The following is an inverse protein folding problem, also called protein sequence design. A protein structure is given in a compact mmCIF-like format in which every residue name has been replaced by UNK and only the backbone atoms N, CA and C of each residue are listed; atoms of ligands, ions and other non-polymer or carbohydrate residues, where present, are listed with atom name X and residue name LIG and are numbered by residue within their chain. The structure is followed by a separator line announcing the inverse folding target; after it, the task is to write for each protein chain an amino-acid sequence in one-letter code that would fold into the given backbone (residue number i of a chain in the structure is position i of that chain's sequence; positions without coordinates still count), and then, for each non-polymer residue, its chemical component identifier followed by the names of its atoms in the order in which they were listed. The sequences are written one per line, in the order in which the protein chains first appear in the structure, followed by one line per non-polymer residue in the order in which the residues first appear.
data_IF_035703723027
#
_entry.id   IF_035703723027
#
_cell.length_a   1.000
_cell.length_b   1.000
_cell.length_c   1.000
_cell.angle_alpha   90.00
_cell.angle_beta   90.00
_cell.angle_gamma   90.00
#
_symmetry.space_group_name_H-M   'P 1'
#
loop_
_entity.id
_entity.type
_entity.pdbx_description
1 polymer ?
#
# COMPACT_ATOMS: atom_id res chain seq x y z
N UNK A 1 87.91 21.91 3.51
CA UNK A 1 86.74 22.77 4.12
C UNK A 1 85.53 21.71 3.40
N UNK A 2 84.95 20.36 3.85
CA UNK A 2 84.16 19.97 3.53
C UNK A 2 82.59 20.36 4.21
N UNK A 3 81.65 20.48 2.76
CA UNK A 3 80.18 20.94 2.81
C UNK A 3 79.15 19.13 2.19
N UNK A 4 79.46 18.64 3.52
CA UNK A 4 78.46 17.84 3.11
C UNK A 4 77.05 17.88 2.63
N UNK A 5 76.21 17.84 1.87
CA UNK A 5 74.74 17.51 1.15
C UNK A 5 73.99 16.62 1.62
N UNK A 6 73.75 16.48 2.02
CA UNK A 6 72.35 14.63 2.86
C UNK A 6 71.19 15.23 1.93
N UNK A 7 71.17 13.85 1.03
CA UNK A 7 70.24 14.16 0.09
C UNK A 7 68.60 13.44 0.50
N UNK A 8 67.65 14.27 0.88
CA UNK A 8 66.51 13.67 1.52
C UNK A 8 65.59 13.33 -0.19
N UNK A 9 65.64 11.82 -0.20
CA UNK A 9 65.02 11.10 -0.39
C UNK A 9 63.47 11.14 0.00
N UNK A 10 63.10 12.05 -0.51
CA UNK A 10 61.26 12.02 -0.53
C UNK A 10 60.49 10.62 -1.17
N UNK A 11 60.17 9.79 -0.65
CA UNK A 11 59.31 8.99 -0.81
C UNK A 11 58.01 9.33 -1.33
N UNK A 12 57.85 9.75 -2.10
CA UNK A 12 56.45 9.86 -2.82
C UNK A 12 55.60 8.40 -2.31
N UNK A 13 54.81 8.47 -1.35
CA UNK A 13 53.67 7.86 -0.70
C UNK A 13 52.69 7.56 -1.87
N UNK A 14 52.67 6.90 -2.82
CA UNK A 14 51.25 6.45 -4.07
C UNK A 14 50.16 6.03 -3.04
N UNK A 15 49.85 6.67 -2.20
CA UNK A 15 47.99 6.86 -2.09
C UNK A 15 47.42 7.66 -3.08
N UNK A 16 46.75 6.72 -3.71
CA UNK A 16 45.40 7.47 -4.86
C UNK A 16 44.61 8.13 -4.13
N UNK A 17 44.71 9.34 -4.17
CA UNK A 17 43.93 10.30 -3.73
C UNK A 17 42.36 10.18 -4.04
N UNK A 18 41.64 10.38 -3.41
CA UNK A 18 40.05 10.88 -3.57
C UNK A 18 39.73 10.22 -5.38
N UNK A 19 40.76 11.62 -5.89
CA UNK A 19 40.66 11.55 -7.06
C UNK A 19 40.86 10.36 -8.33
N UNK A 20 41.97 9.86 -7.83
CA UNK A 20 42.43 8.58 -8.02
C UNK A 20 41.32 7.66 -8.30
N UNK A 21 40.24 7.32 -6.95
CA UNK A 21 39.25 6.54 -6.69
C UNK A 21 38.20 6.48 -7.77
N UNK A 22 37.89 8.22 -7.85
CA UNK A 22 36.79 8.39 -8.23
C UNK A 22 37.09 8.46 -9.89
N UNK A 23 38.05 8.28 -10.54
CA UNK A 23 38.35 7.90 -11.84
C UNK A 23 38.88 6.58 -12.38
N UNK A 24 38.85 5.81 -11.16
CA UNK A 24 38.74 4.10 -11.08
C UNK A 24 37.48 3.72 -11.47
N UNK A 25 35.91 4.40 -10.79
CA UNK A 25 34.45 4.01 -11.17
C UNK A 25 34.02 4.90 -11.91
N UNK A 26 34.39 6.04 -12.23
CA UNK A 26 33.99 7.04 -13.30
C UNK A 26 34.50 6.83 -14.83
N UNK A 27 35.57 6.56 -15.07
CA UNK A 27 36.18 5.93 -16.47
C UNK A 27 35.33 4.88 -16.95
N UNK A 28 35.38 3.60 -16.40
CA UNK A 28 34.09 2.59 -17.30
C UNK A 28 33.06 3.13 -17.04
N UNK A 29 32.45 3.80 -16.63
CA UNK A 29 31.16 4.27 -17.01
C UNK A 29 30.74 5.17 -18.31
N UNK A 30 31.55 6.08 -18.08
CA UNK A 30 31.89 7.37 -19.17
C UNK A 30 32.52 6.37 -20.33
N UNK A 31 33.05 5.22 -20.28
CA UNK A 31 33.60 4.31 -21.52
C UNK A 31 31.90 3.66 -22.31
N UNK A 32 31.50 3.48 -21.53
CA UNK A 32 30.05 2.87 -21.50
C UNK A 32 29.17 3.68 -22.09
N UNK A 33 28.94 4.79 -21.69
CA UNK A 33 28.27 6.07 -21.88
C UNK A 33 28.35 6.38 -23.92
N UNK A 34 30.11 6.68 -23.71
CA UNK A 34 30.08 6.54 -25.54
C UNK A 34 30.08 5.71 -26.21
N UNK A 35 30.03 4.44 -25.53
CA UNK A 35 30.10 3.04 -26.77
C UNK A 35 28.98 2.86 -26.78
N UNK A 36 28.04 2.97 -25.98
CA UNK A 36 26.35 2.08 -25.66
C UNK A 36 25.46 3.30 -25.93
N UNK A 37 25.71 4.59 -26.09
CA UNK A 37 24.46 5.74 -25.45
C UNK A 37 24.43 6.15 -24.27
N UNK A 38 24.30 7.15 -24.10
CA UNK A 38 23.54 7.58 -22.72
C UNK A 38 22.23 7.04 -22.06
N UNK A 39 21.17 6.59 -23.01
CA UNK A 39 20.43 6.04 -22.41
C UNK A 39 20.28 4.39 -22.32
N UNK A 40 21.30 3.68 -22.97
CA UNK A 40 21.51 2.09 -22.51
C UNK A 40 22.37 2.38 -21.56
N UNK A 41 23.02 3.59 -20.70
CA UNK A 41 24.22 3.10 -19.48
C UNK A 41 22.76 3.67 -18.26
N UNK A 42 22.02 4.70 -18.26
CA UNK A 42 20.60 5.12 -17.57
C UNK A 42 19.88 4.08 -17.87
N UNK A 43 18.94 3.65 -18.68
CA UNK A 43 17.89 2.57 -18.92
C UNK A 43 17.98 1.23 -18.63
N UNK A 44 19.44 0.47 -18.72
CA UNK A 44 20.07 -0.18 -18.09
C UNK A 44 19.77 -1.36 -16.84
N UNK A 45 19.67 -0.34 -16.42
CA UNK A 45 18.97 -0.77 -14.75
C UNK A 45 17.33 -0.14 -15.01
N UNK A 46 16.40 -1.07 -16.18
CA UNK A 46 15.46 -1.32 -15.47
C UNK A 46 14.95 -1.24 -14.30
N UNK A 47 14.66 -0.39 -13.46
CA UNK A 47 14.47 -0.11 -12.06
C UNK A 47 13.06 -1.31 -11.73
N UNK A 48 13.72 -2.65 -11.61
CA UNK A 48 12.99 -3.65 -11.64
C UNK A 48 11.74 -3.37 -10.19
N UNK A 49 10.93 -3.16 -10.36
CA UNK A 49 9.85 -2.70 -9.64
C UNK A 49 9.76 -3.91 -8.42
N UNK A 50 9.74 -5.41 -8.92
CA UNK A 50 9.76 -6.82 -7.93
C UNK A 50 10.81 -6.38 -6.85
N UNK A 51 12.25 -6.03 -6.94
CA UNK A 51 13.04 -5.85 -5.88
C UNK A 51 12.26 -4.45 -5.01
N UNK A 52 11.40 -3.87 -4.96
CA UNK A 52 10.88 -3.20 -3.79
C UNK A 52 9.39 -3.72 -3.22
N UNK A 53 8.70 -4.57 -4.58
CA UNK A 53 7.61 -4.69 -3.90
C UNK A 53 7.47 -5.57 -2.40
N UNK A 54 8.52 -6.69 -2.42
CA UNK A 54 8.45 -7.07 -1.16
C UNK A 54 8.60 -6.50 0.24
N UNK A 55 9.38 -4.71 0.29
CA UNK A 55 9.10 -4.06 0.84
C UNK A 55 7.53 -3.22 1.12
N UNK A 56 6.84 -3.08 0.26
CA UNK A 56 5.68 -1.96 0.06
C UNK A 56 4.65 -3.22 0.31
N UNK A 57 4.59 -4.29 0.32
CA UNK A 57 3.82 -5.59 0.55
C UNK A 57 3.64 -5.75 2.44
N UNK A 58 4.53 -6.33 2.53
CA UNK A 58 5.22 -6.05 3.88
C UNK A 58 4.78 -4.84 4.55
N UNK A 59 4.98 -3.65 4.55
CA UNK A 59 4.17 -2.21 4.80
C UNK A 59 2.82 -1.94 5.03
N UNK A 60 1.70 -3.10 4.36
CA UNK A 60 0.35 -3.17 4.01
C UNK A 60 -0.08 -4.15 4.57
N UNK A 61 0.99 -5.94 4.63
CA UNK A 61 -0.14 -6.96 5.49
C UNK A 61 1.01 -7.60 6.28
N UNK A 62 0.39 -8.39 7.14
CA UNK A 62 1.36 -8.75 8.29
C UNK A 62 1.74 -10.47 7.52
N UNK A 63 2.88 -10.57 8.11
CA UNK A 63 4.13 -12.29 7.61
C UNK A 63 2.86 -13.21 8.43
N UNK A 64 1.82 -12.93 9.59
CA UNK A 64 1.30 -14.29 9.43
C UNK A 64 0.28 -14.42 9.04
N UNK A 65 -0.52 -13.79 8.35
CA UNK A 65 -1.43 -14.20 6.82
C UNK A 65 -0.38 -15.23 5.87
N UNK A 66 -1.46 -16.01 5.62
CA UNK A 66 -1.44 -17.28 4.43
C UNK A 66 -0.62 -16.68 3.37
N UNK A 67 0.05 -17.36 2.85
CA UNK A 67 0.90 -17.26 1.45
C UNK A 67 0.03 -17.05 0.54
N UNK A 68 -0.96 -17.22 0.16
CA UNK A 68 -2.31 -16.86 -0.68
C UNK A 68 -2.64 -15.49 -0.57
N UNK A 69 -2.86 -15.24 1.02
CA UNK A 69 -3.42 -13.41 0.92
C UNK A 69 -2.19 -12.96 0.81
N UNK A 70 -0.97 -13.34 1.41
CA UNK A 70 0.29 -12.33 0.53
C UNK A 70 0.06 -12.04 -0.61
N UNK A 71 0.17 -13.01 -1.47
CA UNK A 71 -0.02 -13.10 -2.98
C UNK A 71 -1.06 -12.26 -3.47
N UNK A 72 -2.01 -12.37 -3.43
CA UNK A 72 -3.23 -11.82 -3.33
C UNK A 72 -2.84 -10.16 -3.14
N UNK A 73 -2.25 -9.86 -1.97
CA UNK A 73 -2.09 -8.69 -1.63
C UNK A 73 -0.65 -7.80 -2.85
N UNK A 74 -0.06 -8.97 -3.16
CA UNK A 74 1.28 -8.93 -3.75
C UNK A 74 0.62 -8.30 -4.98
N UNK A 75 -0.31 -9.07 -5.90
CA UNK A 75 -1.02 -8.80 -6.87
C UNK A 75 -1.48 -7.28 -6.83
N UNK A 76 -2.04 -6.74 -5.75
CA UNK A 76 -3.17 -5.34 -5.82
C UNK A 76 -1.87 -4.65 -5.00
N UNK A 77 -0.73 -4.39 -4.48
CA UNK A 77 0.63 -3.85 -4.55
C UNK A 77 1.10 -3.04 -6.08
N UNK A 78 1.21 -4.56 -6.54
CA UNK A 78 1.53 -4.35 -8.29
C UNK A 78 0.83 -3.31 -9.29
N UNK A 79 -0.52 -3.99 -8.90
CA UNK A 79 -1.54 -3.00 -9.82
C UNK A 79 -1.46 -1.19 -9.54
N UNK A 80 -1.60 -1.34 -7.91
CA UNK A 80 -1.60 0.07 -7.43
C UNK A 80 -0.37 1.39 -7.53
N UNK A 81 0.70 0.31 -7.67
CA UNK A 81 2.09 0.55 -8.33
C UNK A 81 2.32 0.82 -10.18
N UNK A 82 1.86 -0.16 -10.90
CA UNK A 82 1.92 0.33 -12.17
C UNK A 82 0.63 1.57 -12.45
N UNK A 83 -0.30 1.54 -11.85
CA UNK A 83 -1.43 2.81 -12.23
C UNK A 83 -0.83 3.97 -11.70
N UNK A 84 -0.07 3.88 -10.71
CA UNK A 84 0.40 5.83 -10.17
C UNK A 84 1.88 5.83 -11.21
N UNK A 85 2.38 4.81 -11.47
CA UNK A 85 3.55 5.35 -12.37
C UNK A 85 2.82 5.89 -14.07
N UNK A 86 1.85 5.02 -14.26
CA UNK A 86 0.76 5.99 -15.44
C UNK A 86 0.64 7.07 -14.94
N UNK A 87 -0.14 7.40 -14.58
CA UNK A 87 -0.63 8.89 -13.65
C UNK A 87 0.37 10.15 -13.63
N UNK A 88 1.66 9.34 -12.78
CA UNK A 88 1.92 10.52 -12.95
C UNK A 88 3.53 11.11 -13.44
N UNK A 89 3.81 10.12 -15.02
CA UNK A 89 4.52 9.83 -15.51
C UNK A 89 6.26 10.63 -15.06
N UNK A 90 6.10 10.03 -13.41
CA UNK A 90 7.19 10.29 -12.55
C UNK A 90 7.49 8.70 -11.62
N UNK A 91 8.38 8.20 -12.00
CA UNK A 91 8.81 7.05 -11.54
C UNK A 91 9.45 7.62 -10.17
N UNK A 92 10.42 8.55 -9.90
CA UNK A 92 10.75 9.46 -8.75
C UNK A 92 9.98 9.64 -7.91
N UNK A 93 8.68 10.40 -8.34
CA UNK A 93 7.76 10.90 -7.34
C UNK A 93 6.77 9.49 -6.40
N UNK A 94 6.43 8.86 -7.79
CA UNK A 94 5.97 7.09 -7.22
C UNK A 94 6.98 6.68 -5.70
N UNK A 95 7.96 6.47 -6.37
CA UNK A 95 9.18 6.05 -4.82
C UNK A 95 9.22 6.82 -4.21
N UNK A 96 9.06 8.59 -4.13
CA UNK A 96 8.99 9.20 -2.77
C UNK A 96 7.77 9.06 -1.99
N UNK A 97 6.64 8.86 -2.71
CA UNK A 97 5.12 8.17 -1.76
C UNK A 97 5.43 7.41 -0.96
N UNK A 98 5.89 6.33 -1.87
CA UNK A 98 6.52 4.72 -0.94
C UNK A 98 7.10 4.78 0.06
N UNK A 99 8.24 5.64 -0.26
CA UNK A 99 9.15 5.64 1.03
C UNK A 99 8.64 6.82 2.76
N UNK A 100 7.44 7.51 2.16
CA UNK A 100 7.17 8.36 2.92
C UNK A 100 5.96 7.17 3.64
N UNK A 101 5.15 6.21 2.95
CA UNK A 101 4.51 5.50 3.23
C UNK A 101 5.49 4.37 4.23
N UNK A 102 6.07 3.90 3.71
CA UNK A 102 7.39 2.66 4.68
C UNK A 102 7.54 3.35 5.53
N UNK A 103 7.79 4.29 5.80
CA UNK A 103 8.98 5.36 6.93
C UNK A 103 8.08 5.65 7.93
N UNK A 104 9.28 4.38 8.89
CA UNK A 104 8.35 4.09 10.39
C UNK A 104 8.34 2.88 10.52
N UNK A 105 8.27 1.99 9.51
CA UNK A 105 8.14 0.70 9.72
C UNK A 105 9.27 -0.02 9.16
N UNK A 106 10.06 0.37 8.82
CA UNK A 106 11.68 -0.35 8.11
C UNK A 106 12.31 -1.42 9.21
N UNK A 107 12.73 -0.96 10.76
CA UNK A 107 13.27 -2.32 11.20
C UNK A 107 12.56 -3.70 11.23
N UNK A 108 11.47 -3.64 11.50
CA UNK A 108 10.43 -4.98 11.09
C UNK A 108 10.47 -5.55 9.96
N UNK A 109 10.13 -4.59 8.56
CA UNK A 109 10.66 -5.44 7.23
C UNK A 109 11.77 -6.10 7.30
N UNK A 110 13.05 -5.17 7.77
CA UNK A 110 14.48 -6.69 7.34
C UNK A 110 14.51 -7.84 7.83
N UNK A 111 13.12 -8.09 8.65
CA UNK A 111 13.73 -9.24 9.60
C UNK A 111 12.77 -10.70 8.68
N UNK A 112 12.25 -10.45 7.88
CA UNK A 112 11.00 -11.36 7.48
C UNK A 112 10.20 -11.19 6.04
N UNK A 113 11.61 -11.52 5.21
CA UNK A 113 11.86 -10.68 4.01
C UNK A 113 11.31 -12.00 3.07
N UNK A 114 11.56 -13.50 3.13
CA UNK A 114 11.45 -14.62 2.41
C UNK A 114 9.84 -14.98 2.19
N UNK A 115 8.66 -14.56 2.79
CA UNK A 115 7.63 -14.87 2.33
C UNK A 115 7.24 -14.03 1.83
N UNK A 116 7.50 -12.85 1.75
CA UNK A 116 6.99 -11.66 0.91
C UNK A 116 7.86 -11.91 -0.84
N UNK A 117 8.97 -12.16 -0.72
CA UNK A 117 10.02 -12.26 -1.43
C UNK A 117 9.36 -13.33 -2.11
N UNK A 118 8.88 -14.52 -1.44
CA UNK A 118 8.47 -16.09 -2.35
C UNK A 118 6.90 -15.35 -2.90
N UNK A 119 6.08 -14.56 -2.32
CA UNK A 119 4.74 -14.13 -2.97
C UNK A 119 5.02 -13.25 -4.12
N UNK A 120 6.30 -11.87 -3.70
CA UNK A 120 6.53 -11.30 -5.03
C UNK A 120 7.03 -12.17 -6.48
N UNK A 121 7.75 -13.23 -6.15
CA UNK A 121 7.90 -14.41 -7.32
C UNK A 121 7.31 -15.36 -8.01
N UNK A 122 6.31 -16.05 -7.20
CA UNK A 122 4.75 -16.35 -7.81
C UNK A 122 3.85 -15.72 -7.89
N UNK A 123 4.04 -14.77 -7.89
CA UNK A 123 2.82 -13.89 -8.95
C UNK A 123 3.53 -12.75 -9.93
N UNK A 124 4.86 -12.72 -10.03
CA UNK A 124 5.51 -12.11 -11.16
C UNK A 124 4.59 -11.39 -12.31
N UNK A 125 5.07 -10.21 -12.67
CA UNK A 125 4.23 -9.46 -13.36
C UNK A 125 2.64 -9.71 -13.64
N UNK A 126 2.20 -10.36 -12.44
CA UNK A 126 0.13 -10.29 -12.36
C UNK A 126 0.34 -8.77 -11.88
N UNK A 127 -1.08 -8.41 -12.44
CA UNK A 127 -1.89 -7.07 -12.27
C UNK A 127 -3.73 -7.21 -12.42
N UNK A 128 -4.18 -6.39 -11.34
CA UNK A 128 -5.37 -6.47 -11.91
C UNK A 128 -6.02 -5.37 -13.08
N UNK A 129 -6.43 -5.34 -13.85
CA UNK A 129 -7.34 -4.67 -14.66
C UNK A 129 -9.21 -4.63 -14.70
N UNK A 130 -9.41 -3.64 -15.06
CA UNK A 130 -10.63 -3.62 -15.37
C UNK A 130 -10.91 -3.11 -16.62
N UNK A 131 -11.83 -4.14 -17.80
CA UNK A 131 -11.65 -3.42 -19.31
C UNK A 131 -10.35 -3.01 -19.64
N UNK A 132 -9.03 -3.92 -19.43
CA UNK A 132 -8.00 -3.33 -20.15
C UNK A 132 -7.17 -2.52 -19.27
N UNK A 133 -7.97 -1.81 -18.24
CA UNK A 133 -7.23 -0.31 -17.76
C UNK A 133 -6.54 -0.88 -16.08
N UNK A 134 -5.49 -0.34 -15.62
CA UNK A 134 -5.01 -0.44 -14.51
C UNK A 134 -6.04 0.67 -13.48
N UNK A 135 -7.40 -0.09 -12.76
CA UNK A 135 -7.84 0.50 -12.06
C UNK A 135 -6.86 0.26 -10.53
N UNK A 136 -7.82 1.53 -9.33
CA UNK A 136 -7.28 1.20 -8.31
C UNK A 136 -7.96 0.22 -7.49
N UNK A 137 -7.22 -0.35 -6.97
CA UNK A 137 -7.59 -1.43 -6.43
C UNK A 137 -6.99 -1.79 -4.81
N UNK A 138 -8.62 -1.14 -4.32
CA UNK A 138 -8.60 -0.81 -2.53
C UNK A 138 -8.51 -2.17 -1.96
N UNK A 139 -7.95 -2.40 -0.49
CA UNK A 139 -7.59 -2.95 0.33
C UNK A 139 -7.87 -2.60 1.72
N UNK A 140 -8.41 -3.25 2.80
CA UNK A 140 -8.55 -2.77 4.25
C UNK A 140 -8.53 -4.23 4.88
N UNK A 141 -7.89 -3.90 6.43
CA UNK A 141 -7.97 -4.67 7.33
C UNK A 141 -8.99 -5.79 7.77
N UNK A 142 -10.22 -5.77 7.98
CA UNK A 142 -11.19 -6.34 8.11
C UNK A 142 -12.80 -5.19 7.57
N UNK A 143 -13.73 -6.16 7.01
CA UNK A 143 -15.26 -5.46 6.40
C UNK A 143 -15.79 -5.75 8.26
N UNK A 144 -17.02 -4.68 7.53
CA UNK A 144 -18.09 -4.78 8.56
C UNK A 144 -19.01 -5.92 8.32
N UNK A 145 -18.62 -7.20 7.47
CA UNK A 145 -19.16 -8.34 7.06
C UNK A 145 -19.75 -8.16 5.85
N UNK A 146 -19.68 -7.46 5.24
CA UNK A 146 -19.79 -6.76 3.54
C UNK A 146 -18.74 -5.93 3.01
N UNK A 147 -18.45 -6.00 1.95
CA UNK A 147 -17.71 -4.73 1.17
C UNK A 147 -18.43 -3.69 1.03
N UNK A 148 -18.11 -2.48 0.58
CA UNK A 148 -18.79 -1.26 -0.01
C UNK A 148 -18.83 -1.21 -1.48
N UNK A 149 -19.87 -1.10 -2.13
CA UNK A 149 -19.80 -0.85 -3.70
C UNK A 149 -19.42 0.61 -3.68
N UNK A 150 -18.41 0.77 -4.84
CA UNK A 150 -18.08 1.76 -5.24
C UNK A 150 -18.82 2.92 -6.00
N UNK A 151 -19.67 2.51 -6.29
CA UNK A 151 -20.78 3.63 -7.23
C UNK A 151 -21.17 4.33 -6.11
N UNK A 152 -22.09 3.46 -5.20
CA UNK A 152 -22.89 3.80 -3.95
C UNK A 152 -21.99 4.82 -2.90
N UNK A 153 -20.43 4.36 -3.12
CA UNK A 153 -19.50 5.58 -2.32
C UNK A 153 -19.37 6.65 -3.23
N UNK A 154 -18.55 6.73 -3.90
CA UNK A 154 -18.39 7.47 -5.12
C UNK A 154 -19.16 8.36 -5.98
N UNK A 155 -20.29 7.91 -5.82
CA UNK A 155 -21.76 8.14 -6.96
C UNK A 155 -20.95 8.60 -8.56
N UNK A 156 -19.99 7.29 -8.79
CA UNK A 156 -19.50 7.37 -10.07
C UNK A 156 -19.74 6.31 -10.54
N UNK A 157 -20.32 5.96 -11.89
CA UNK A 157 -19.93 4.88 -12.75
C UNK A 157 -18.95 4.31 -13.07
N UNK A 158 -17.65 4.99 -13.11
CA UNK A 158 -16.56 4.79 -13.29
C UNK A 158 -15.75 3.92 -12.20
N UNK A 159 -16.71 3.53 -11.27
CA UNK A 159 -16.27 2.99 -9.79
C UNK A 159 -16.82 1.51 -9.82
N UNK A 160 -17.93 1.52 -10.94
CA UNK A 160 -18.65 0.15 -11.19
C UNK A 160 -17.86 -1.24 -10.95
N UNK A 161 -16.33 -0.95 -11.06
CA UNK A 161 -15.62 -2.30 -11.17
C UNK A 161 -16.06 -2.87 -9.78
N UNK A 162 -15.63 -2.18 -8.47
CA UNK A 162 -15.54 -1.80 -6.96
C UNK A 162 -17.51 -2.60 -6.32
N UNK A 163 -17.12 -3.83 -6.94
CA UNK A 163 -18.66 -3.93 -6.21
C UNK A 163 -18.29 -4.81 -4.92
N UNK A 164 -20.00 -4.87 -4.19
CA UNK A 164 -20.19 -5.18 -2.75
C UNK A 164 -19.84 -6.65 -3.37
N UNK A 165 -19.28 -7.05 -1.86
CA UNK A 165 -19.42 -8.76 -2.02
C UNK A 165 -19.77 -8.92 -0.40
N UNK A 166 -19.82 -9.85 0.40
CA UNK A 166 -20.40 -10.92 1.42
C UNK A 166 -18.78 -11.12 1.85
N UNK A 167 -18.20 -10.56 3.19
CA UNK A 167 -17.68 -11.24 3.77
C UNK A 167 -17.54 -11.57 5.52
N UNK A 168 -18.76 -12.49 5.24
CA UNK A 168 -19.02 -12.57 7.08
C UNK A 168 -18.51 -13.48 7.91
N UNK A 169 -17.24 -14.25 6.90
CA UNK A 169 -15.86 -14.72 8.42
C UNK A 169 -15.52 -13.63 8.72
N UNK A 170 -15.77 -12.37 8.71
CA UNK A 170 -15.21 -11.03 9.12
C UNK A 170 -15.75 -10.76 11.02
N UNK A 171 -17.07 -11.14 10.95
CA UNK A 171 -17.50 -11.05 11.91
C UNK A 171 -16.81 -12.22 12.80
N UNK A 172 -16.00 -13.04 12.57
CA UNK A 172 -15.49 -13.68 13.81
C UNK A 172 -14.29 -13.80 14.28
N UNK A 173 -13.76 -12.44 13.80
CA UNK A 173 -12.38 -11.90 13.79
C UNK A 173 -12.43 -11.48 15.08
N UNK A 174 -12.08 -11.27 15.95
CA UNK A 174 -11.12 -10.81 17.61
C UNK A 174 -11.56 -9.39 17.84
N UNK A 175 -10.85 -8.85 16.19
CA UNK A 175 -11.07 -7.72 15.73
C UNK A 175 -12.07 -6.74 15.52
N UNK A 176 -13.04 -7.58 15.30
CA UNK A 176 -14.20 -6.93 14.87
C UNK A 176 -15.01 -5.83 15.34
N UNK A 177 -15.28 -6.06 16.51
CA UNK A 177 -15.80 -4.91 17.80
C UNK A 177 -14.84 -3.90 17.98
N UNK A 178 -14.54 -2.53 17.88
CA UNK A 178 -13.88 -1.89 18.45
C UNK A 178 -15.10 -0.57 19.02
N UNK A 179 -14.34 0.15 20.51
CA UNK A 179 -14.72 1.23 21.08
C UNK A 179 -14.05 2.15 20.96
N UNK A 180 -14.25 3.43 20.66
CA UNK A 180 -13.59 4.58 21.29
C UNK A 180 -14.26 5.55 22.10
N UNK A 181 -13.84 6.04 22.58
CA UNK A 181 -14.53 6.60 23.44
C UNK A 181 -14.03 8.32 23.68
N UNK A 182 -15.23 9.22 23.43
CA UNK A 182 -14.71 10.89 23.01
C UNK A 182 -14.97 11.24 24.14
N UNK A 183 -14.52 12.30 24.16
CA UNK A 183 -15.23 13.30 25.49
C UNK A 183 -16.29 14.42 24.97
N UNK A 184 -17.43 14.42 25.61
CA UNK A 184 -18.80 14.97 24.95
C UNK A 184 -18.84 16.26 24.73
N UNK A 185 -17.71 17.19 25.51
CA UNK A 185 -17.24 18.33 25.35
C UNK A 185 -16.69 18.88 24.27
N UNK A 186 -15.80 18.07 23.14
CA UNK A 186 -15.49 17.88 22.06
C UNK A 186 -16.15 17.97 21.10
N UNK A 187 -17.09 16.97 20.91
CA UNK A 187 -18.11 16.74 19.79
C UNK A 187 -19.04 18.16 19.85
N UNK A 188 -19.69 18.04 18.52
CA UNK A 188 -20.86 18.28 18.37
C UNK A 188 -22.37 18.42 19.66
N UNK A 189 -22.93 19.49 19.48
CA UNK A 189 -24.04 19.11 20.50
C UNK A 189 -24.98 18.11 20.03
N UNK A 190 -25.47 18.40 18.75
CA UNK A 190 -26.28 17.40 18.06
C UNK A 190 -25.11 17.07 16.54
N UNK A 191 -25.03 15.01 17.30
CA UNK A 191 -24.24 14.50 16.35
C UNK A 191 -25.11 13.48 16.01
N UNK A 192 -25.78 13.22 14.77
CA UNK A 192 -26.48 11.90 14.43
C UNK A 192 -26.18 11.07 12.69
N UNK A 193 -25.98 9.94 13.03
CA UNK A 193 -26.45 9.68 11.72
C UNK A 193 -27.20 10.02 10.75
N UNK A 194 -26.92 10.82 9.78
CA UNK A 194 -28.36 10.82 8.85
C UNK A 194 -28.79 9.52 7.55
N UNK A 195 -26.91 9.56 7.13
CA UNK A 195 -27.32 8.32 5.51
C UNK A 195 -25.86 7.25 6.18
N UNK A 196 -26.46 5.87 5.36
CA UNK A 196 -25.32 4.63 5.51
C UNK A 196 -25.73 4.52 4.33
N UNK A 197 -24.55 4.08 3.45
CA UNK A 197 -24.35 2.95 2.26
C UNK A 197 -25.12 1.57 2.85
N UNK A 198 -25.64 0.77 1.51
CA UNK A 198 -25.97 -0.44 2.12
C UNK A 198 -25.12 -1.52 2.34
N UNK A 199 -23.60 -1.44 2.56
CA UNK A 199 -22.93 -2.14 3.47
C UNK A 199 -23.19 -1.60 4.93
N UNK A 200 -24.04 -0.86 4.96
CA UNK A 200 -24.21 -0.33 6.69
C UNK A 200 -23.01 0.89 6.70
N UNK A 201 -22.20 1.35 5.87
CA UNK A 201 -21.41 2.16 6.71
C UNK A 201 -21.76 3.70 6.58
N UNK A 202 -21.58 4.79 7.42
CA UNK A 202 -21.97 6.05 7.67
C UNK A 202 -21.92 6.35 6.73
N UNK A 203 -22.13 7.49 5.79
CA UNK A 203 -21.85 8.54 4.64
C UNK A 203 -21.98 9.64 4.68
N UNK A 204 -22.82 9.85 5.53
CA UNK A 204 -23.18 11.36 5.93
C UNK A 204 -23.90 11.20 7.84
N UNK A 205 -22.82 12.18 8.39
CA UNK A 205 -23.68 12.77 9.48
C UNK A 205 -24.49 13.95 9.63
N UNK A 206 -25.17 14.47 10.69
CA UNK A 206 -25.14 15.95 11.12
C UNK A 206 -24.90 16.09 12.06
N UNK A 207 -24.07 17.06 12.15
CA UNK A 207 -23.11 17.85 13.29
C UNK A 207 -23.76 19.11 13.14
N UNK A 208 -24.47 19.41 14.46
CA UNK A 208 -24.88 21.21 14.69
C UNK A 208 -25.25 21.65 13.32
N UNK A 209 -26.32 20.70 12.50
CA UNK A 209 -27.05 21.31 11.21
C UNK A 209 -26.10 21.41 10.37
N UNK A 210 -24.83 20.84 10.58
CA UNK A 210 -23.95 21.09 9.23
C UNK A 210 -23.49 19.08 8.96
N UNK A 211 -23.63 18.53 7.74
CA UNK A 211 -23.35 17.72 6.85
C UNK A 211 -22.00 17.33 6.88
N UNK A 212 -21.64 16.36 7.47
CA UNK A 212 -20.52 16.19 7.52
C UNK A 212 -20.17 14.59 7.01
N UNK A 213 -19.05 14.22 6.01
CA UNK A 213 -19.00 13.00 5.44
C UNK A 213 -18.34 12.00 6.52
N UNK A 214 -18.70 10.47 6.21
CA UNK A 214 -18.54 9.77 7.21
C UNK A 214 -17.18 9.52 7.40
N UNK A 215 -16.23 9.00 5.88
CA UNK A 215 -15.11 8.70 6.31
C UNK A 215 -14.20 9.40 6.85
N UNK A 216 -14.21 11.08 6.75
CA UNK A 216 -13.76 11.88 6.88
C UNK A 216 -13.78 11.63 8.03
N UNK A 217 -15.31 12.06 8.94
CA UNK A 217 -15.25 11.81 10.31
C UNK A 217 -14.70 10.97 11.08
N UNK A 218 -14.60 9.59 10.10
CA UNK A 218 -14.04 8.22 10.76
C UNK A 218 -12.30 8.99 10.97
N UNK A 219 -11.54 9.15 9.89
CA UNK A 219 -10.11 9.84 10.01
C UNK A 219 -9.90 10.39 10.88
N UNK A 220 -10.75 11.92 11.17
CA UNK A 220 -10.66 12.66 12.06
C UNK A 220 -11.15 12.33 13.50
N UNK A 221 -11.88 11.39 13.90
CA UNK A 221 -12.33 10.96 15.21
C UNK A 221 -11.14 9.65 15.52
N UNK A 222 -10.28 9.34 14.68
CA UNK A 222 -9.33 8.08 15.00
C UNK A 222 -10.54 6.61 15.10
N UNK A 223 -11.36 7.01 14.50
CA UNK A 223 -12.40 5.44 14.22
C UNK A 223 -11.88 4.08 13.30
N UNK A 224 -11.61 3.25 13.77
CA UNK A 224 -11.60 1.84 13.17
C UNK A 224 -11.86 2.04 11.71
N UNK A 225 -13.57 2.26 11.71
CA UNK A 225 -14.39 1.92 10.67
C UNK A 225 -15.28 3.09 10.74
N UNK A 226 -16.09 3.27 9.46
CA UNK A 226 -17.07 4.10 9.36
C UNK A 226 -18.50 3.52 9.68
N UNK A 227 -17.86 1.96 9.51
CA UNK A 227 -19.59 1.30 10.23
C UNK A 227 -19.29 1.50 11.91
N UNK A 228 -19.90 2.42 12.04
CA UNK A 228 -20.37 2.83 13.43
C UNK A 228 -21.70 2.87 14.41
N UNK A 229 -21.56 2.84 15.73
CA UNK A 229 -22.94 3.63 16.21
C UNK A 229 -22.69 4.52 17.29
N UNK A 230 -23.15 5.39 17.61
CA UNK A 230 -23.25 6.56 18.60
C UNK A 230 -23.90 5.96 19.91
N UNK A 231 -23.32 6.66 20.77
CA UNK A 231 -23.53 5.87 22.49
C UNK A 231 -23.60 6.82 23.32
N UNK A 232 -24.92 7.54 23.65
CA UNK A 232 -23.67 8.69 24.67
C UNK A 232 -23.84 7.94 26.19
N UNK A 233 -22.56 8.17 27.01
CA UNK A 233 -21.90 6.90 28.17
C UNK A 233 -21.85 8.36 29.40
N UNK A 234 -23.27 9.13 30.09
CA UNK A 234 -22.25 10.14 31.23
C UNK A 234 -21.60 11.31 30.30
N UNK A 235 -20.25 11.24 30.30
CA UNK A 235 -19.87 12.89 29.91
C UNK A 235 -18.90 12.20 28.92
N UNK A 236 -19.11 10.94 27.92
CA UNK A 236 -18.50 11.00 27.23
C UNK A 236 -19.28 10.07 25.93
N UNK A 237 -19.19 10.32 24.96
CA UNK A 237 -19.77 9.66 23.37
C UNK A 237 -19.04 7.96 23.37
N UNK A 238 -19.73 7.09 23.04
CA UNK A 238 -19.03 5.67 22.16
C UNK A 238 -18.94 5.73 21.36
N UNK A 239 -18.58 5.48 20.35
CA UNK A 239 -18.23 5.13 19.07
C UNK A 239 -17.55 3.06 18.64
N UNK A 240 -19.16 2.59 18.73
CA UNK A 240 -18.54 1.10 19.01
C UNK A 240 -18.48 1.01 16.91
N UNK A 241 -17.56 0.90 16.49
CA UNK A 241 -17.15 0.58 15.33
C UNK A 241 -17.39 -1.02 14.83
N UNK A 242 -17.57 -1.56 14.17
CA UNK A 242 -17.52 -2.98 13.28
C UNK A 242 -16.30 -2.85 11.92
N UNK A 243 -15.65 -3.79 12.12
CA UNK A 243 -14.71 -3.74 11.66
C UNK A 243 -13.25 -2.85 11.42
N UNK A 244 -12.56 -2.63 10.44
CA UNK A 244 -11.21 -2.06 10.32
C UNK A 244 -10.90 -1.44 8.88
N UNK A 245 -10.42 -0.16 8.56
CA UNK A 245 -10.68 0.38 7.32
C UNK A 245 -11.90 1.05 6.82
N UNK A 246 -11.99 1.38 5.43
CA UNK A 246 -12.78 1.72 4.74
C UNK A 246 -13.89 0.94 3.69
N UNK A 247 -13.25 0.25 3.87
CA UNK A 247 -14.50 -1.39 3.52
C UNK A 247 -14.78 -1.90 2.26
N UNK A 248 -13.97 -0.91 1.21
CA UNK A 248 -14.25 -1.07 -0.02
C UNK A 248 -12.71 -2.05 -0.21
N UNK A 249 -13.76 -3.21 -1.16
CA UNK A 249 -12.13 -4.05 -2.28
C UNK A 249 -11.84 -5.20 -0.92
N UNK A 250 -10.61 -5.58 -1.19
CA UNK A 250 -10.06 -6.89 -0.28
C UNK A 250 -10.10 -6.79 0.85
N UNK A 251 -10.74 -7.69 1.59
CA UNK A 251 -10.64 -8.02 3.22
C UNK A 251 -9.34 -8.66 3.33
N UNK A 252 -8.41 -7.96 3.88
CA UNK A 252 -7.19 -9.16 4.27
C UNK A 252 -7.61 -9.96 4.97
N UNK A 253 -8.25 -9.84 6.02
CA UNK A 253 -9.19 -11.45 7.56
C UNK A 253 -9.68 -11.59 6.30
N UNK A 254 -10.69 -11.72 5.03
CA UNK A 254 -11.24 -12.52 4.93
C UNK A 254 -11.06 -12.96 3.71
N UNK A 255 -9.85 -12.44 3.15
CA UNK A 255 -8.73 -13.26 2.65
C UNK A 255 -7.85 -14.02 3.02
N UNK A 256 -7.82 -14.36 3.89
CA UNK A 256 -7.13 -15.50 4.89
C UNK A 256 -7.43 -16.26 5.10
N UNK A 257 -9.23 -16.35 5.68
CA UNK A 257 -9.99 -17.23 6.02
C UNK A 257 -10.56 -18.25 5.00
N UNK A 258 -10.34 -17.65 3.32
CA UNK A 258 -10.12 -17.86 2.25
C UNK A 258 -9.05 -18.89 1.73
N UNK A 259 -8.19 -18.80 1.96
CA UNK A 259 -6.64 -18.85 1.84
C UNK A 259 -6.61 -20.26 2.84
N UNK A 260 -6.77 -20.04 4.11
CA UNK A 260 -6.92 -21.23 5.16
C UNK A 260 -7.91 -22.33 4.48
N UNK A 261 -8.50 -21.96 3.63
CA UNK A 261 -9.89 -22.92 3.22
C UNK A 261 -9.47 -23.88 1.16
N UNK A 262 -8.14 -23.37 1.42
CA UNK A 262 -6.85 -23.81 -0.04
C UNK A 262 -7.71 -23.11 -0.83
N UNK A 263 -7.93 -21.85 -0.82
CA UNK A 263 -8.14 -20.91 -2.00
C UNK A 263 -7.26 -20.07 -2.44
N UNK A 264 -6.81 -20.50 -4.19
CA UNK A 264 -5.41 -19.28 -4.41
C UNK A 264 -5.91 -18.03 -4.70
N UNK A 265 -4.78 -17.41 -4.45
CA UNK A 265 -4.41 -16.17 -4.23
C UNK A 265 -5.61 -15.43 -5.48
N UNK A 266 -5.48 -16.12 -7.00
CA UNK A 266 -6.32 -15.34 -8.15
C UNK A 266 -7.57 -15.95 -7.83
N UNK A 267 -7.94 -16.82 -7.18
CA UNK A 267 -9.46 -17.05 -6.71
C UNK A 267 -10.12 -16.30 -5.24
N UNK A 268 -9.51 -15.74 -4.61
CA UNK A 268 -9.30 -14.83 -3.60
C UNK A 268 -9.77 -13.16 -4.20
N UNK A 269 -8.89 -12.99 -5.30
CA UNK A 269 -8.82 -11.51 -6.03
C UNK A 269 -10.32 -11.61 -6.79
N UNK A 270 -10.73 -12.92 -7.62
CA UNK A 270 -12.08 -13.10 -8.26
C UNK A 270 -13.18 -12.87 -7.24
N UNK A 271 -12.91 -13.87 -5.91
CA UNK A 271 -13.74 -13.53 -5.27
C UNK A 271 -14.53 -11.66 -5.08
N UNK A 272 -13.20 -11.25 -4.38
CA UNK A 272 -13.66 -9.94 -3.76
C UNK A 272 -13.45 -8.63 -5.21
N UNK A 273 -13.47 -8.93 -6.17
CA UNK A 273 -13.28 -8.12 -7.08
C UNK A 273 -13.75 -8.64 -8.48
N UNK A 274 -15.47 -9.12 -8.17
CA UNK A 274 -15.69 -10.01 -9.62
C UNK A 274 -15.52 -9.43 -10.90
N UNK A 275 -15.66 -7.84 -10.78
CA UNK A 275 -15.40 -7.27 -12.37
C UNK A 275 -14.02 -7.22 -12.80
N UNK A 276 -13.06 -7.32 -11.90
CA UNK A 276 -11.68 -7.17 -12.44
C UNK A 276 -11.35 -8.24 -13.12
N UNK A 277 -10.17 -8.49 -13.89
CA UNK A 277 -9.00 -9.32 -14.25
C UNK A 277 -7.53 -9.58 -13.89
N UNK A 278 -7.29 -10.51 -13.84
CA UNK A 278 -5.83 -10.43 -13.54
C UNK A 278 -5.11 -10.66 -14.93
N UNK A 279 -4.48 -10.00 -15.28
CA UNK A 279 -3.93 -10.24 -16.98
C UNK A 279 -1.89 -9.43 -16.78
N UNK A 280 -0.86 -10.08 -17.15
CA UNK A 280 0.46 -9.95 -16.99
C UNK A 280 0.86 -8.83 -17.51
N UNK A 281 1.45 -7.89 -16.87
CA UNK A 281 2.11 -6.48 -17.14
C UNK A 281 2.35 -6.35 -18.46
N UNK A 282 3.52 -7.38 -18.62
CA UNK A 282 3.89 -7.00 -20.32
C UNK A 282 2.87 -6.64 -21.88
N UNK A 283 1.41 -7.03 -21.43
CA UNK A 283 0.14 -6.33 -21.61
C UNK A 283 -0.77 -5.54 -21.81
N UNK A 284 0.35 -4.90 -21.20
CA UNK A 284 -0.26 -3.26 -20.73
C UNK A 284 0.73 -1.93 -20.91
N UNK A 285 1.86 -2.35 -21.54
CA UNK A 285 3.42 -1.41 -21.54
C UNK A 285 4.19 -1.91 -22.74
#
# INVERSE_FOLDING_TARGET
MAVRLDGLIMRKSFFPGTTGIFCLFFIPYLITIVFNGVESTLVNRKFDMEMILPVIVASQIGETYELETIKAQTIIARSNFCRKIQEQDSFSKVLNEIRNEVKGKSLYLAVSQEKYEKAVTDTEGMVMTWDGELKQVPYHELSAGQTRDGREVFHSEEEDYLKSVQSSVDKESKNYFNSVYINQKILPKELNVKERDSAGYVTELLADGKTLEGESFRKGMGLTSANFTIQNIGNQVRFLCKGRGHGMGFSQYGGNELAKNSNSAEEILAYYFPSMEIQEITEIF
#
